data_IF_396141179477
#
_entry.id   IF_396141179477
#
_cell.length_a   1.000
_cell.length_b   1.000
_cell.length_c   1.000
_cell.angle_alpha   90.00
_cell.angle_beta   90.00
_cell.angle_gamma   90.00
#
_symmetry.space_group_name_H-M   'P 1'
#
loop_
_entity.id
_entity.type
_entity.pdbx_description
1 polymer ?
#
# COMPACT_ATOMS: atom_id res chain seq x y z
N UNK A 1 2.14 -5.08 -27.81
CA UNK A 1 2.23 -4.15 -27.15
C UNK A 1 3.16 -3.01 -27.37
N UNK A 2 2.08 -1.55 -27.54
CA UNK A 2 3.36 -0.55 -27.96
C UNK A 2 4.00 -0.14 -26.09
N UNK A 3 5.50 0.53 -26.35
CA UNK A 3 6.05 1.06 -25.54
C UNK A 3 5.56 1.46 -24.13
N UNK A 4 4.43 2.09 -24.55
CA UNK A 4 4.16 3.07 -23.47
C UNK A 4 3.29 2.15 -22.90
N UNK A 5 2.46 1.15 -23.60
CA UNK A 5 1.76 0.16 -22.55
C UNK A 5 2.58 -0.87 -21.82
N UNK A 6 3.71 -1.39 -22.43
CA UNK A 6 4.63 -1.95 -21.32
C UNK A 6 5.23 -1.23 -20.29
N UNK A 7 5.56 0.07 -20.14
CA UNK A 7 5.78 1.12 -19.16
C UNK A 7 4.80 1.29 -18.33
N UNK A 8 3.64 1.31 -18.70
CA UNK A 8 3.12 2.06 -17.64
C UNK A 8 2.44 0.26 -16.69
N UNK A 9 2.51 -0.51 -17.58
CA UNK A 9 1.92 -2.03 -17.22
C UNK A 9 3.06 -2.39 -16.03
N UNK A 10 4.14 -2.59 -16.38
CA UNK A 10 5.37 -2.86 -15.82
C UNK A 10 5.40 -1.84 -14.48
N UNK A 11 4.98 -0.49 -14.52
CA UNK A 11 5.31 0.15 -13.42
C UNK A 11 4.20 0.28 -12.15
N UNK A 12 3.14 -0.32 -12.80
CA UNK A 12 2.29 -0.79 -12.18
C UNK A 12 2.12 -2.21 -11.03
N UNK A 13 2.90 -2.92 -12.17
CA UNK A 13 3.06 -4.10 -11.56
C UNK A 13 4.09 -4.28 -10.31
N UNK A 14 5.59 -3.91 -11.02
CA UNK A 14 6.65 -3.28 -10.25
C UNK A 14 6.21 -2.45 -9.32
N UNK A 15 5.60 -1.58 -8.86
CA UNK A 15 5.34 -0.76 -7.95
C UNK A 15 4.46 -1.45 -6.91
N UNK A 16 3.38 -1.70 -7.15
CA UNK A 16 2.41 -2.64 -6.95
C UNK A 16 2.81 -3.70 -5.88
N UNK A 17 3.46 -4.59 -6.46
CA UNK A 17 4.85 -5.49 -6.08
C UNK A 17 5.80 -5.29 -4.79
N UNK A 18 6.52 -4.04 -5.15
CA UNK A 18 7.05 -3.72 -3.37
C UNK A 18 6.37 -2.48 -2.88
N UNK A 19 5.32 -2.13 -2.47
CA UNK A 19 4.06 -1.84 -2.02
C UNK A 19 3.84 -2.96 -0.95
N UNK A 20 3.40 -4.05 -1.81
CA UNK A 20 2.79 -4.96 -0.92
C UNK A 20 3.65 -5.83 -0.05
N UNK A 21 5.15 -5.87 -0.56
CA UNK A 21 6.53 -6.44 0.21
C UNK A 21 6.61 -5.80 1.57
N UNK A 22 6.30 -3.97 1.37
CA UNK A 22 6.38 -3.21 2.85
C UNK A 22 5.41 -3.47 3.43
N UNK A 23 4.37 -3.88 3.23
CA UNK A 23 3.55 -4.65 4.04
C UNK A 23 3.77 -5.37 4.70
N UNK A 24 3.78 -5.85 4.21
CA UNK A 24 4.83 -7.78 4.65
C UNK A 24 5.91 -7.18 5.86
N UNK A 25 6.84 -6.43 5.24
CA UNK A 25 8.01 -6.32 6.22
C UNK A 25 7.36 -5.36 7.79
N UNK A 26 5.93 -4.46 7.29
CA UNK A 26 6.18 -3.60 8.92
C UNK A 26 4.68 -5.02 9.93
N UNK A 27 4.22 -6.14 9.01
CA UNK A 27 3.55 -7.15 9.78
C UNK A 27 5.02 -7.93 10.46
N UNK A 28 5.93 -8.12 9.88
CA UNK A 28 7.09 -8.76 10.13
C UNK A 28 7.74 -7.98 11.63
N UNK A 29 7.74 -6.70 11.28
CA UNK A 29 8.42 -5.97 12.53
C UNK A 29 7.41 -5.86 13.69
N UNK A 30 6.29 -5.67 13.11
CA UNK A 30 5.11 -5.53 14.22
C UNK A 30 5.02 -6.66 15.49
N UNK A 31 5.27 -7.99 14.67
CA UNK A 31 5.60 -9.51 15.25
C UNK A 31 6.93 -9.22 16.12
N UNK A 32 7.93 -8.56 15.52
CA UNK A 32 9.89 -9.00 16.04
C UNK A 32 9.48 -7.84 16.67
N UNK A 33 9.11 -6.50 16.92
CA UNK A 33 8.65 -5.76 18.10
C UNK A 33 8.28 -6.14 19.73
N UNK A 34 7.93 -7.59 19.72
CA UNK A 34 6.65 -7.77 20.45
C UNK A 34 5.51 -7.21 20.79
N UNK A 35 5.07 -6.63 20.09
CA UNK A 35 4.33 -5.18 20.14
C UNK A 35 2.97 -6.17 20.60
N UNK A 36 2.54 -6.43 21.80
CA UNK A 36 1.64 -7.45 22.81
C UNK A 36 0.15 -7.15 21.72
N UNK A 37 -1.20 -7.61 22.48
CA UNK A 37 -2.01 -7.85 21.72
C UNK A 37 -2.76 -6.41 21.59
N UNK A 38 -2.64 -5.44 22.09
CA UNK A 38 -2.82 -3.89 22.27
C UNK A 38 -1.83 -3.27 21.13
N UNK A 39 -0.54 -3.80 21.32
CA UNK A 39 -0.01 -2.95 20.32
C UNK A 39 0.20 -3.25 18.77
N UNK A 40 0.19 -4.69 18.77
CA UNK A 40 -0.56 -4.95 17.28
C UNK A 40 -2.09 -4.38 16.87
N UNK A 41 -2.87 -4.28 17.53
CA UNK A 41 -4.09 -3.61 17.26
C UNK A 41 -4.19 -2.21 16.73
N UNK A 42 -3.42 -1.71 17.45
CA UNK A 42 -2.83 -0.27 17.15
C UNK A 42 -2.12 0.33 16.23
N UNK A 43 -1.49 -0.83 15.59
CA UNK A 43 -0.28 -1.17 14.88
C UNK A 43 -1.55 -1.52 13.30
N UNK A 44 -2.11 -1.76 13.86
CA UNK A 44 -3.34 -2.12 12.57
C UNK A 44 -4.52 -1.17 12.45
N UNK A 45 -4.58 -0.61 13.30
CA UNK A 45 -5.87 0.56 13.56
C UNK A 45 -4.85 1.54 12.39
N UNK A 46 -3.90 2.39 12.66
CA UNK A 46 -3.13 3.18 12.56
C UNK A 46 -2.49 2.76 10.71
N UNK A 47 -2.13 1.43 10.45
CA UNK A 47 -1.62 1.10 8.99
C UNK A 47 -3.01 1.21 8.39
N UNK A 48 -3.88 0.26 8.61
CA UNK A 48 -5.48 0.31 8.45
C UNK A 48 -5.81 2.12 7.46
N UNK A 49 -6.08 3.06 8.72
CA UNK A 49 -5.94 4.22 8.27
C UNK A 49 -5.33 4.67 7.08
N UNK A 50 -3.81 4.46 7.54
CA UNK A 50 -2.63 5.16 6.36
C UNK A 50 -3.16 4.59 4.92
N UNK A 51 -3.37 3.04 5.11
CA UNK A 51 -3.28 2.55 3.49
C UNK A 51 -4.42 2.70 3.15
N UNK A 52 -6.15 2.75 3.50
CA UNK A 52 -6.64 3.25 3.36
C UNK A 52 -7.05 4.66 2.66
N UNK A 53 -6.45 5.69 3.28
CA UNK A 53 -6.38 7.01 3.06
C UNK A 53 -5.57 7.28 1.66
N UNK A 54 -4.26 6.21 1.19
CA UNK A 54 -3.57 5.92 0.18
C UNK A 54 -4.68 5.72 -0.85
N UNK A 55 -5.15 4.45 -0.64
CA UNK A 55 -6.77 4.50 -1.63
C UNK A 55 -7.34 5.32 -1.80
N UNK A 56 -7.63 5.45 -1.26
CA UNK A 56 -9.35 7.24 -1.01
C UNK A 56 -8.51 8.01 -1.66
N UNK A 57 -6.92 8.44 -2.03
CA UNK A 57 -5.98 9.49 -2.65
C UNK A 57 -6.43 8.83 -4.00
N UNK A 58 -5.92 7.76 -4.53
CA UNK A 58 -5.81 7.18 -5.67
C UNK A 58 -7.54 7.43 -6.50
N UNK A 59 -8.02 7.07 -5.93
CA UNK A 59 -9.57 6.95 -6.21
C UNK A 59 -9.91 8.55 -6.46
N UNK A 60 -9.68 9.47 -5.28
CA UNK A 60 -10.14 10.64 -5.81
C UNK A 60 -9.34 11.09 -6.99
N UNK A 61 -7.99 10.82 -7.17
CA UNK A 61 -7.36 11.34 -8.54
C UNK A 61 -7.65 11.01 -9.58
N UNK A 62 -8.14 9.28 -9.50
CA UNK A 62 -8.73 8.72 -10.76
C UNK A 62 -9.72 9.67 -11.11
N UNK A 63 -10.67 9.13 -9.94
CA UNK A 63 -12.24 10.27 -10.17
C UNK A 63 -12.44 11.79 -10.42
N UNK A 64 -11.46 12.88 -9.65
CA UNK A 64 -11.44 14.10 -10.15
C UNK A 64 -10.48 14.58 -11.30
N UNK A 65 -9.03 13.55 -11.91
CA UNK A 65 -8.32 14.36 -12.81
C UNK A 65 -8.52 13.22 -13.52
N UNK A 66 -8.69 11.87 -13.97
CA UNK A 66 -8.96 11.30 -14.80
C UNK A 66 -9.81 11.58 -15.56
N UNK A 67 -11.03 12.17 -15.33
CA UNK A 67 -11.96 12.69 -16.23
C UNK A 67 -11.69 14.40 -16.68
#
# INVERSE_FOLDING_TARGET
MSEEQFTNISMIVCLGGLIIFMGFIIWDLGKKAQAGKMGMFILFLVLGFGVSGFLFKNVLVEFLIQK
#
